data_IF_685594803474
#
_entry.id   IF_685594803474
#
_cell.length_a   1.000
_cell.length_b   1.000
_cell.length_c   1.000
_cell.angle_alpha   90.00
_cell.angle_beta   90.00
_cell.angle_gamma   90.00
#
_symmetry.space_group_name_H-M   'P 1'
#
loop_
_entity.id
_entity.type
_entity.pdbx_description
1 polymer ?
#
# COMPACT_ATOMS: atom_id res chain seq x y z
N UNK A 1 5.49 27.33 -0.48
CA UNK A 1 5.81 26.86 -2.07
C UNK A 1 6.75 25.94 -1.93
N UNK A 2 5.90 24.69 -2.33
CA UNK A 2 6.70 23.65 -2.29
C UNK A 2 6.77 22.97 -3.57
N UNK A 3 7.67 22.34 -4.56
CA UNK A 3 7.58 21.91 -5.12
C UNK A 3 7.27 20.22 -5.43
N UNK A 4 6.45 19.85 -6.10
CA UNK A 4 5.73 18.45 -6.10
C UNK A 4 5.92 17.83 -7.21
N UNK A 5 5.90 16.69 -7.46
CA UNK A 5 6.56 15.48 -8.48
C UNK A 5 5.08 14.76 -8.24
N UNK A 6 3.96 14.65 -9.31
CA UNK A 6 2.78 13.87 -9.45
C UNK A 6 3.14 12.89 -10.53
N UNK A 7 3.59 11.04 -9.82
CA UNK A 7 3.67 10.01 -10.42
C UNK A 7 2.07 9.04 -10.96
N UNK A 8 1.93 9.12 -11.62
CA UNK A 8 0.88 8.62 -12.20
C UNK A 8 1.06 6.56 -12.73
N UNK A 9 0.67 5.91 -12.07
CA UNK A 9 0.34 4.31 -12.61
C UNK A 9 -0.65 4.40 -13.45
N UNK A 10 -2.07 5.27 -13.57
CA UNK A 10 -3.66 5.34 -14.04
C UNK A 10 -4.27 5.18 -12.79
N UNK A 11 -5.08 4.08 -12.97
CA UNK A 11 -6.39 3.76 -11.73
C UNK A 11 -7.27 4.97 -12.41
N UNK A 12 -8.68 4.38 -11.64
CA UNK A 12 -9.76 5.38 -11.59
C UNK A 12 -9.85 7.05 -11.89
N UNK A 13 -8.44 7.42 -11.23
CA UNK A 13 -9.00 9.07 -11.07
C UNK A 13 -8.33 9.48 -12.77
N UNK A 14 -7.73 8.81 -13.41
CA UNK A 14 -7.84 8.82 -14.82
C UNK A 14 -8.03 7.95 -16.35
N UNK A 15 -9.49 7.43 -15.29
CA UNK A 15 -10.31 6.18 -16.25
C UNK A 15 -11.39 7.29 -16.79
N UNK A 16 -11.62 7.18 -17.52
CA UNK A 16 -12.90 7.71 -18.18
C UNK A 16 -14.08 6.11 -18.66
N UNK A 17 -15.04 6.28 -18.84
CA UNK A 17 -16.25 5.20 -19.73
C UNK A 17 -15.88 5.65 -21.02
N UNK A 18 -15.85 4.54 -21.48
CA UNK A 18 -15.81 4.58 -23.21
C UNK A 18 -17.33 3.49 -24.14
N UNK A 19 -16.78 3.34 -25.12
CA UNK A 19 -17.76 2.64 -25.77
C UNK A 19 -17.81 0.95 -25.05
N UNK A 20 -16.61 0.64 -25.10
CA UNK A 20 -16.60 -0.60 -23.96
C UNK A 20 -16.91 -0.61 -22.36
N UNK A 21 -17.44 -2.01 -22.08
CA UNK A 21 -17.48 -2.34 -20.77
C UNK A 21 -16.84 -1.92 -20.11
N UNK A 22 -17.00 -1.46 -18.90
CA UNK A 22 -16.37 -0.61 -17.80
C UNK A 22 -15.40 0.67 -18.02
N UNK A 23 -14.80 1.07 -17.10
CA UNK A 23 -13.45 2.29 -17.11
C UNK A 23 -12.00 1.94 -17.83
N UNK A 24 -11.37 2.62 -18.44
CA UNK A 24 -10.36 2.89 -18.62
C UNK A 24 -9.30 3.64 -18.15
N UNK A 25 -8.12 3.85 -17.79
CA UNK A 25 -7.20 5.05 -18.19
C UNK A 25 -6.82 5.69 -19.78
N UNK A 26 -7.15 6.49 -19.76
CA UNK A 26 -7.10 7.08 -20.67
C UNK A 26 -6.98 9.15 -20.65
N UNK A 27 -6.65 9.03 -19.74
CA UNK A 27 -6.16 10.93 -19.62
C UNK A 27 -4.31 10.82 -18.45
N UNK A 28 -3.86 11.83 -19.57
CA UNK A 28 -2.86 12.22 -18.60
C UNK A 28 -2.49 12.65 -17.36
N UNK A 29 -1.47 12.71 -16.77
CA UNK A 29 -1.38 13.08 -15.25
C UNK A 29 -1.46 14.63 -15.34
N UNK A 30 -0.91 15.20 -16.53
CA UNK A 30 -0.63 16.50 -16.90
C UNK A 30 -2.25 17.06 -17.45
N UNK A 31 -2.95 16.33 -17.94
CA UNK A 31 -4.26 16.75 -18.07
C UNK A 31 -4.91 17.37 -16.97
N UNK A 32 -4.63 15.87 -16.62
CA UNK A 32 -5.56 16.40 -14.77
C UNK A 32 -4.79 17.23 -14.01
N UNK A 33 -4.16 17.78 -13.96
CA UNK A 33 -2.86 18.65 -13.08
C UNK A 33 -3.57 20.22 -13.58
N UNK A 34 -4.37 20.25 -14.87
CA UNK A 34 -4.73 21.73 -15.12
C UNK A 34 -5.71 21.78 -14.47
N UNK A 35 -6.74 20.94 -14.06
CA UNK A 35 -7.76 21.72 -13.51
C UNK A 35 -7.77 21.62 -11.92
N UNK A 36 -6.89 20.96 -11.94
CA UNK A 36 -6.50 20.45 -10.18
C UNK A 36 -6.57 22.17 -9.40
N UNK A 37 -6.98 22.87 -8.26
CA UNK A 37 -6.02 23.23 -7.58
C UNK A 37 -4.94 23.05 -6.76
N UNK A 38 -4.05 23.33 -7.53
CA UNK A 38 -2.73 22.60 -6.47
C UNK A 38 -2.32 23.92 -5.36
N UNK A 39 -3.09 24.77 -4.86
CA UNK A 39 -2.77 25.86 -3.63
C UNK A 39 -1.42 26.89 -4.75
N UNK A 40 -1.00 26.37 -3.29
CA UNK A 40 0.55 27.55 -3.25
C UNK A 40 1.70 26.72 -3.70
N UNK A 41 1.86 25.34 -4.35
CA UNK A 41 2.52 24.62 -4.94
C UNK A 41 3.13 24.71 -6.02
N UNK A 42 4.34 24.20 -6.22
CA UNK A 42 4.37 24.31 -8.21
C UNK A 42 4.37 22.83 -8.55
N UNK A 43 3.74 22.27 -9.28
CA UNK A 43 3.56 21.03 -9.33
C UNK A 43 3.82 20.41 -10.85
N UNK A 44 4.69 19.30 -10.95
CA UNK A 44 4.70 18.98 -12.46
C UNK A 44 4.10 16.81 -12.00
N UNK A 45 3.79 16.46 -13.58
CA UNK A 45 3.32 15.70 -13.49
C UNK A 45 3.90 14.61 -14.59
N UNK A 46 3.97 13.14 -14.21
CA UNK A 46 4.52 12.28 -15.12
C UNK A 46 3.97 11.00 -14.96
N UNK A 47 3.25 10.27 -16.12
CA UNK A 47 3.12 8.60 -16.08
C UNK A 47 4.47 7.89 -16.04
N UNK A 48 4.19 7.33 -15.60
CA UNK A 48 5.32 5.90 -15.34
C UNK A 48 4.39 4.76 -15.07
N UNK A 49 3.22 4.43 -15.10
CA UNK A 49 2.33 3.35 -15.71
C UNK A 49 1.25 3.37 -16.63
N UNK A 50 0.25 2.94 -17.26
CA UNK A 50 -1.35 3.42 -17.43
C UNK A 50 -2.08 2.01 -17.06
N UNK A 51 -1.79 1.01 -16.25
CA UNK A 51 -2.07 0.15 -15.55
C UNK A 51 -3.36 -0.37 -14.24
N UNK A 52 -4.62 -0.46 -14.71
CA UNK A 52 -5.07 -0.78 -13.46
C UNK A 52 -4.75 -1.43 -12.55
N UNK A 53 -4.80 -1.02 -11.22
CA UNK A 53 -4.21 -2.12 -9.78
C UNK A 53 -4.48 -3.31 -9.76
N UNK A 54 -5.04 -3.93 -10.21
CA UNK A 54 -5.83 -5.14 -10.43
C UNK A 54 -5.05 -5.97 -11.22
N UNK A 55 -4.15 -5.45 -11.95
CA UNK A 55 -3.02 -5.83 -12.95
C UNK A 55 -1.76 -6.37 -12.63
N UNK A 56 -1.62 -5.16 -12.00
CA UNK A 56 0.28 -5.21 -11.32
C UNK A 56 0.30 -6.54 -11.04
N UNK A 57 1.88 -6.52 -10.92
CA UNK A 57 2.92 -7.61 -11.31
C UNK A 57 3.68 -6.79 -10.36
N UNK A 58 5.24 -7.74 -9.75
CA UNK A 58 6.27 -7.36 -8.99
C UNK A 58 6.92 -6.56 -9.74
N UNK A 59 7.11 -6.35 -11.19
CA UNK A 59 7.93 -6.19 -12.30
C UNK A 59 7.57 -4.49 -12.02
N UNK A 60 5.89 -4.10 -12.21
CA UNK A 60 5.57 -3.36 -12.09
C UNK A 60 5.58 -2.20 -10.60
N UNK A 61 5.90 -2.55 -9.88
CA UNK A 61 5.84 -2.25 -8.13
C UNK A 61 7.12 -2.04 -8.15
N UNK A 62 8.14 -3.03 -8.76
CA UNK A 62 9.23 -1.93 -8.76
C UNK A 62 9.70 -0.82 -9.38
N UNK A 63 9.20 -0.90 -10.59
CA UNK A 63 9.43 -0.06 -11.00
C UNK A 63 8.63 1.28 -10.71
N UNK A 64 7.40 1.28 -9.77
CA UNK A 64 6.72 2.40 -9.19
C UNK A 64 7.93 2.66 -8.38
N UNK A 65 8.38 1.70 -7.21
CA UNK A 65 9.46 2.08 -6.22
C UNK A 65 10.76 2.72 -6.59
N UNK A 66 11.55 2.07 -8.24
CA UNK A 66 12.54 2.80 -8.56
C UNK A 66 12.15 4.26 -9.35
N UNK A 67 11.09 4.92 -9.62
CA UNK A 67 10.64 6.05 -9.89
C UNK A 67 10.66 6.67 -9.11
N UNK A 68 9.80 6.62 -7.81
CA UNK A 68 9.67 6.98 -6.42
C UNK A 68 10.92 7.65 -5.84
N UNK A 69 12.44 6.90 -6.06
CA UNK A 69 13.21 6.82 -5.22
C UNK A 69 14.04 7.50 -6.22
N UNK A 70 13.79 7.71 -7.78
CA UNK A 70 14.49 8.83 -8.44
C UNK A 70 14.21 10.34 -8.22
N UNK A 71 12.95 10.44 -8.19
CA UNK A 71 11.73 11.59 -7.50
C UNK A 71 12.94 12.13 -6.22
N UNK A 72 12.98 11.59 -5.37
CA UNK A 72 13.11 12.03 -4.36
C UNK A 72 14.62 11.86 -4.10
N UNK A 73 15.94 11.33 -4.90
CA UNK A 73 16.80 12.09 -4.80
C UNK A 73 17.35 13.37 -6.14
N UNK A 74 16.37 14.20 -6.62
CA UNK A 74 16.17 15.21 -6.99
C UNK A 74 15.86 16.55 -5.78
N UNK A 75 16.99 17.09 -5.88
CA UNK A 75 16.82 18.22 -4.98
C UNK A 75 16.07 19.49 -5.12
N UNK A 76 15.71 19.55 -6.20
CA UNK A 76 14.48 20.27 -6.60
C UNK A 76 13.21 19.63 -6.40
N UNK A 77 12.65 18.41 -6.20
CA UNK A 77 11.62 18.02 -5.70
C UNK A 77 11.60 18.07 -3.86
N UNK A 78 10.38 18.45 -3.32
CA UNK A 78 9.97 18.81 -1.96
C UNK A 78 9.36 17.80 -1.38
N UNK A 79 8.66 17.21 -2.57
CA UNK A 79 7.60 16.08 -2.14
C UNK A 79 6.72 15.38 -3.20
N UNK A 80 5.95 13.96 -3.23
CA UNK A 80 5.67 12.88 -4.30
C UNK A 80 4.50 13.10 -4.12
N UNK A 81 3.37 12.78 -4.92
CA UNK A 81 2.52 11.87 -4.81
C UNK A 81 2.13 10.89 -5.77
N UNK A 82 2.39 9.39 -5.79
CA UNK A 82 1.27 8.67 -6.60
C UNK A 82 0.38 8.51 -6.49
N UNK A 83 -0.25 8.44 -7.66
CA UNK A 83 -1.72 8.32 -8.55
C UNK A 83 -1.71 6.96 -8.67
N UNK A 84 -2.94 6.23 -8.02
CA UNK A 84 -2.63 4.59 -8.46
C UNK A 84 -4.21 4.55 -8.20
N UNK A 85 -4.32 3.22 -9.22
CA UNK A 85 -5.44 2.14 -8.73
C UNK A 85 -6.30 1.49 -7.37
N UNK A 86 -7.39 2.02 -6.74
CA UNK A 86 -7.39 1.74 -5.70
C UNK A 86 -6.99 0.20 -5.10
N UNK A 87 -7.70 -0.89 -5.93
CA UNK A 87 -7.59 -2.23 -5.40
C UNK A 87 -6.82 -2.79 -4.61
N UNK A 88 -5.32 -2.44 -5.22
CA UNK A 88 -3.82 -3.12 -4.66
C UNK A 88 -3.07 -1.43 -4.10
N UNK A 89 -3.33 -0.77 -3.96
CA UNK A 89 -2.86 0.61 -3.45
C UNK A 89 -2.11 0.47 -1.80
N UNK A 90 -2.80 -0.32 -0.97
CA UNK A 90 -1.95 -0.37 0.39
C UNK A 90 -0.92 -1.65 -0.30
N UNK A 91 -1.24 -2.38 -0.86
CA UNK A 91 0.21 -3.14 -1.14
C UNK A 91 1.14 -2.25 -1.72
N UNK A 92 1.20 -1.61 -2.80
CA UNK A 92 2.12 -0.42 -3.10
C UNK A 92 2.78 0.27 -2.41
N UNK A 93 1.96 1.10 -1.63
CA UNK A 93 2.24 1.96 -0.59
C UNK A 93 3.17 1.48 0.50
N UNK A 94 2.62 0.26 0.97
CA UNK A 94 3.36 -0.31 1.81
C UNK A 94 5.24 -1.31 1.54
N UNK A 95 4.96 -1.30 0.44
CA UNK A 95 6.50 -1.45 -0.40
C UNK A 95 7.28 -0.66 -0.58
N UNK A 96 6.48 0.91 -1.00
CA UNK A 96 7.12 2.20 -0.91
C UNK A 96 7.87 2.52 0.61
N UNK A 97 7.01 2.47 1.52
CA UNK A 97 7.06 2.57 3.11
C UNK A 97 8.87 1.84 3.37
N UNK A 98 8.60 0.37 3.01
CA UNK A 98 9.90 -0.25 3.19
C UNK A 98 11.18 0.04 2.69
N UNK A 99 11.05 0.76 1.32
CA UNK A 99 12.28 0.77 0.59
C UNK A 99 12.58 2.52 0.78
N UNK A 100 11.34 3.51 1.23
CA UNK A 100 11.98 4.75 1.09
C UNK A 100 12.87 5.27 2.60
N UNK A 101 13.83 6.08 1.99
CA UNK A 101 14.95 6.56 3.40
C UNK A 101 14.98 7.80 3.36
N UNK A 102 14.08 8.71 2.82
CA UNK A 102 13.92 10.03 2.50
C UNK A 102 13.39 10.54 3.56
N UNK A 103 13.64 12.18 4.34
CA UNK A 103 12.63 12.94 4.74
C UNK A 103 11.29 13.32 4.06
N UNK A 104 11.57 13.82 2.75
CA UNK A 104 10.59 14.19 2.31
C UNK A 104 9.26 13.05 2.15
N UNK A 105 8.06 14.00 1.68
CA UNK A 105 6.68 13.48 2.23
C UNK A 105 6.81 12.62 0.58
N UNK A 106 6.24 11.12 0.79
CA UNK A 106 5.53 10.15 -0.21
C UNK A 106 3.83 9.73 0.15
N UNK A 107 3.18 10.55 -0.98
CA UNK A 107 1.35 10.16 -0.61
C UNK A 107 1.26 9.70 -1.72
N UNK A 108 0.54 8.35 -1.40
CA UNK A 108 -0.38 7.42 -2.37
C UNK A 108 -1.91 7.98 -2.39
N UNK A 109 -2.49 8.24 -3.38
CA UNK A 109 -3.99 8.42 -3.72
C UNK A 109 -4.31 7.90 -4.60
N UNK A 110 -5.83 8.17 -4.90
CA UNK A 110 -6.69 7.52 -6.09
C UNK A 110 -8.05 8.20 -5.99
N UNK A 111 -9.02 7.06 -6.62
CA UNK A 111 -9.94 7.61 -7.00
C UNK A 111 -11.17 6.36 -6.77
N UNK A 112 -12.26 6.46 -6.26
CA UNK A 112 -13.54 5.20 -6.11
C UNK A 112 -14.21 5.30 -7.32
N UNK A 113 -15.13 6.69 -7.53
CA UNK A 113 -15.28 7.27 -8.66
C UNK A 113 -14.42 7.48 -10.13
N UNK A 114 -15.12 7.59 -11.30
CA UNK A 114 -14.44 7.92 -12.18
C UNK A 114 -15.00 9.33 -12.58
N UNK A 115 -13.86 10.03 -13.53
CA UNK A 115 -14.07 10.99 -13.55
C UNK A 115 -15.61 12.01 -13.86
N UNK A 116 -16.08 10.78 -14.87
CA UNK A 116 -17.67 11.10 -15.98
C UNK A 116 -18.62 10.48 -14.49
N UNK A 117 -18.74 10.38 -13.30
CA UNK A 117 -19.49 9.83 -11.92
C UNK A 117 -19.94 11.29 -11.39
N UNK A 118 -20.92 11.38 -11.00
CA UNK A 118 -21.58 12.32 -10.41
C UNK A 118 -20.76 12.11 -8.75
N UNK A 119 -20.64 13.08 -8.53
CA UNK A 119 -19.51 13.45 -7.12
C UNK A 119 -18.08 12.51 -7.26
N UNK A 120 -17.63 12.52 -8.45
CA UNK A 120 -16.17 12.33 -8.28
C UNK A 120 -15.22 12.14 -7.15
N UNK A 121 -14.45 11.77 -6.92
CA UNK A 121 -13.95 12.18 -5.48
C UNK A 121 -11.89 11.97 -5.86
N UNK A 122 -11.72 12.01 -7.24
CA UNK A 122 -10.08 12.12 -7.73
C UNK A 122 -9.76 13.32 -7.39
N UNK A 123 -10.26 14.51 -7.74
CA UNK A 123 -10.12 16.02 -8.15
C UNK A 123 -9.82 16.15 -6.21
N UNK A 124 -10.58 16.12 -5.88
CA UNK A 124 -10.42 16.59 -4.12
C UNK A 124 -9.42 15.86 -3.37
N UNK A 125 -9.36 14.29 -3.57
CA UNK A 125 -8.66 13.43 -2.88
C UNK A 125 -6.83 14.13 -3.51
N UNK A 126 -6.86 13.79 -4.89
CA UNK A 126 -5.48 14.61 -5.32
C UNK A 126 -4.82 16.34 -4.85
N UNK A 127 -5.93 17.46 -4.46
CA UNK A 127 -5.86 18.29 -3.74
C UNK A 127 -5.09 17.91 -2.66
N UNK A 128 -6.02 17.28 -1.90
CA UNK A 128 -5.25 16.70 -0.64
C UNK A 128 -3.99 15.95 -0.02
N UNK A 129 -3.79 15.04 -1.26
CA UNK A 129 -2.28 14.69 -1.28
C UNK A 129 -1.41 15.68 -1.33
N UNK A 130 -1.45 16.33 -2.51
CA UNK A 130 -0.54 17.46 -3.04
C UNK A 130 -0.23 18.36 -1.77
N UNK A 131 -1.55 19.13 -0.89
CA UNK A 131 -1.31 19.61 0.35
C UNK A 131 -0.39 18.51 1.33
N UNK A 132 -1.08 17.39 1.41
CA UNK A 132 0.18 16.68 2.27
C UNK A 132 0.87 16.70 2.29
N UNK A 133 1.92 16.29 0.86
CA UNK A 133 2.94 16.21 0.07
C UNK A 133 3.72 17.69 0.42
N UNK A 134 3.39 18.85 0.56
CA UNK A 134 4.08 20.38 0.20
C UNK A 134 3.77 20.33 1.61
N UNK A 135 3.32 19.63 2.98
CA UNK A 135 3.48 20.37 4.11
C UNK A 135 4.61 20.23 4.49
N UNK A 136 5.47 20.80 5.52
CA UNK A 136 6.51 20.18 6.30
C UNK A 136 5.90 19.61 7.08
N UNK A 137 4.88 19.64 8.11
CA UNK A 137 4.42 18.12 8.91
C UNK A 137 5.03 17.23 8.55
N UNK A 138 4.58 16.83 7.10
CA UNK A 138 4.79 15.62 6.66
C UNK A 138 6.00 15.03 6.48
N UNK A 139 6.94 15.20 6.93
CA UNK A 139 8.02 15.32 6.85
C UNK A 139 8.63 13.59 7.37
N UNK A 140 9.40 13.19 7.44
CA UNK A 140 9.48 11.58 8.30
C UNK A 140 8.47 10.66 8.73
N UNK A 141 7.30 10.80 7.97
CA UNK A 141 6.12 10.22 8.19
C UNK A 141 6.02 8.39 7.88
N UNK A 142 7.46 8.48 7.03
CA UNK A 142 6.83 7.25 5.83
C UNK A 142 6.02 7.88 4.94
N UNK A 143 5.60 6.86 3.91
CA UNK A 143 4.62 6.62 2.74
C UNK A 143 2.97 7.06 4.03
N UNK A 144 2.51 7.90 3.29
CA UNK A 144 1.10 8.31 3.81
C UNK A 144 0.12 7.66 2.39
N UNK A 145 -1.23 7.27 2.85
CA UNK A 145 -2.40 7.23 2.09
C UNK A 145 -3.27 8.63 2.35
N UNK A 146 -3.94 9.33 1.37
CA UNK A 146 -4.79 10.21 1.18
C UNK A 146 -5.88 9.84 0.57
N UNK A 147 -7.03 9.59 1.41
CA UNK A 147 -8.32 9.79 0.86
C UNK A 147 -9.48 10.69 1.50
N UNK A 148 -10.31 11.06 0.55
CA UNK A 148 -11.74 11.61 1.83
C UNK A 148 -11.30 12.42 2.95
N UNK A 149 -10.18 13.19 2.47
CA UNK A 149 -9.50 14.20 3.78
C UNK A 149 -9.12 13.29 4.97
N UNK A 150 -8.92 12.18 4.96
CA UNK A 150 -8.37 11.13 5.91
C UNK A 150 -6.64 10.90 5.47
N UNK A 151 -5.99 10.92 6.60
CA UNK A 151 -4.44 11.01 6.31
C UNK A 151 -4.15 9.31 7.09
N UNK A 152 -3.72 8.44 6.27
CA UNK A 152 -3.24 6.99 7.24
C UNK A 152 -2.08 6.91 6.57
N UNK A 153 -1.47 6.20 7.75
CA UNK A 153 0.03 5.74 7.48
C UNK A 153 -0.43 4.39 6.42
N UNK A 154 0.80 3.79 5.53
CA UNK A 154 0.72 2.45 4.84
C UNK A 154 0.91 1.75 5.12
N UNK A 155 1.74 1.35 6.39
CA UNK A 155 1.49 0.16 7.50
C UNK A 155 0.16 0.05 7.63
N UNK A 156 -0.33 -1.17 7.70
CA UNK A 156 -1.14 -1.51 8.39
C UNK A 156 -2.82 -1.01 7.69
N UNK A 157 -2.65 -0.25 6.81
CA UNK A 157 -3.97 0.51 6.28
C UNK A 157 -4.36 -0.51 5.38
N UNK A 158 -5.62 -0.87 4.59
CA UNK A 158 -6.38 -1.91 4.05
C UNK A 158 -7.66 -1.00 3.48
N UNK A 159 -8.16 -2.00 2.39
CA UNK A 159 -9.35 -1.30 1.62
C UNK A 159 -10.41 -1.99 2.21
N UNK A 160 -11.47 -0.98 3.09
CA UNK A 160 -12.29 -1.65 4.02
C UNK A 160 -13.86 -2.12 2.40
N UNK A 161 -13.57 -1.07 1.81
CA UNK A 161 -15.05 -1.02 1.48
C UNK A 161 -15.08 -1.11 -0.18
N UNK A 162 -15.23 -1.82 -0.92
CA UNK A 162 -15.33 -1.62 -2.37
C UNK A 162 -15.90 -0.89 -3.33
N UNK A 163 -16.38 0.27 -2.60
CA UNK A 163 -17.49 1.60 -3.38
C UNK A 163 -17.61 3.02 -2.75
N UNK A 164 -17.52 2.92 -1.82
CA UNK A 164 -17.44 4.30 -0.45
C UNK A 164 -16.19 5.17 -0.73
N UNK A 165 -16.66 6.31 -1.09
CA UNK A 165 -15.26 7.24 -1.01
C UNK A 165 -14.59 7.46 -0.16
N UNK A 166 -15.12 6.78 1.25
CA UNK A 166 -13.85 6.64 2.42
C UNK A 166 -13.20 5.02 2.39
N UNK A 167 -12.94 4.70 1.40
CA UNK A 167 -12.46 2.93 1.27
C UNK A 167 -11.74 2.39 2.09
N UNK A 168 -10.50 3.58 3.00
CA UNK A 168 -8.88 3.14 3.63
C UNK A 168 -9.39 2.84 4.99
N UNK A 169 -9.03 1.99 5.72
CA UNK A 169 -9.13 2.20 7.23
C UNK A 169 -8.18 0.96 7.57
N UNK A 170 -8.12 -0.34 8.81
CA UNK A 170 -6.80 -0.52 9.45
C UNK A 170 -6.80 -0.26 11.28
N UNK A 171 -5.76 0.52 10.61
CA UNK A 171 -4.94 1.29 11.63
C UNK A 171 -5.56 1.98 12.45
N UNK A 172 -6.25 2.76 11.35
CA UNK A 172 -6.81 3.89 11.92
C UNK A 172 -5.76 4.85 11.25
N UNK A 173 -6.43 6.52 10.94
CA UNK A 173 -5.82 7.58 10.21
C UNK A 173 -4.97 8.28 11.24
N UNK A 174 -4.12 8.66 10.79
CA UNK A 174 -3.09 9.72 11.84
C UNK A 174 -3.30 11.06 11.59
N UNK A 175 -4.31 11.17 10.87
CA UNK A 175 -4.14 12.97 10.24
C UNK A 175 -5.48 12.79 9.52
N UNK A 176 -6.07 14.59 9.14
CA UNK A 176 -6.49 14.79 8.68
C UNK A 176 -6.32 16.03 7.62
N UNK A 177 -6.83 16.39 6.76
CA UNK A 177 -6.70 17.49 5.92
C UNK A 177 -8.24 18.61 6.34
N UNK A 178 -7.52 20.15 6.70
CA UNK A 178 -9.14 21.18 6.50
C UNK A 178 -9.24 21.64 5.38
N UNK A 179 -10.55 21.95 5.12
CA UNK A 179 -10.66 23.05 4.36
C UNK A 179 -10.85 24.03 5.37
N UNK A 180 -10.02 25.34 5.02
CA UNK A 180 -10.11 26.37 6.00
C UNK A 180 -10.16 27.97 5.07
N UNK A 181 -11.41 28.43 5.51
CA UNK A 181 -11.55 29.92 4.07
C UNK A 181 -10.30 30.69 4.19
N UNK A 182 -10.25 30.84 2.98
CA UNK A 182 -9.17 31.71 2.56
C UNK A 182 -8.87 32.97 3.40
N UNK A 183 -8.20 33.56 3.99
CA UNK A 183 -7.57 34.20 4.43
C UNK A 183 -7.89 35.68 3.43
N UNK A 184 -7.98 35.40 2.11
CA UNK A 184 -8.15 36.46 1.07
C UNK A 184 -9.42 36.71 0.59
N UNK A 185 -10.50 35.64 1.42
CA UNK A 185 -11.39 35.63 1.16
C UNK A 185 -12.31 36.77 2.13
N UNK A 186 -12.59 38.57 1.09
CA UNK A 186 -13.22 39.94 1.95
C UNK A 186 -14.41 39.24 2.47
N UNK A 187 -15.09 39.83 3.27
CA UNK A 187 -16.82 40.08 3.44
C UNK A 187 -17.43 40.41 2.67
N UNK A 188 -18.15 39.11 1.41
CA UNK A 188 -19.02 39.68 0.43
C UNK A 188 -18.57 39.20 -0.88
N UNK A 189 -17.54 38.77 -0.95
CA UNK A 189 -16.75 37.61 -2.03
C UNK A 189 -17.45 36.29 -1.91
N UNK A 190 -17.95 36.11 -3.24
CA UNK A 190 -18.12 34.25 -2.88
C UNK A 190 -16.66 33.47 -3.27
N UNK A 191 -15.52 33.92 -2.88
CA UNK A 191 -14.37 33.15 -3.21
C UNK A 191 -14.95 31.42 -3.00
N UNK A 192 -15.10 30.32 -3.47
CA UNK A 192 -15.05 28.86 -3.13
C UNK A 192 -13.27 28.18 -3.34
N UNK A 193 -12.63 29.51 -2.89
CA UNK A 193 -11.44 28.72 -2.54
C UNK A 193 -10.82 28.82 -1.26
N UNK A 194 -10.43 27.87 -0.42
CA UNK A 194 -10.14 27.29 0.70
C UNK A 194 -8.69 26.84 0.80
N UNK A 195 -7.86 27.12 1.78
CA UNK A 195 -6.77 27.06 2.36
C UNK A 195 -6.57 25.41 3.18
N UNK A 196 -5.99 24.65 2.12
CA UNK A 196 -5.95 23.01 2.77
C UNK A 196 -4.85 23.81 3.92
N UNK A 197 -5.06 22.61 5.00
CA UNK A 197 -4.58 22.56 6.39
C UNK A 197 -4.30 21.03 6.73
N UNK A 198 -3.08 20.77 6.98
CA UNK A 198 -2.21 19.34 7.53
C UNK A 198 -2.51 19.67 8.49
N UNK A 199 -3.41 18.09 9.35
CA UNK A 199 -3.33 18.17 10.83
C UNK A 199 -2.65 16.54 11.06
N UNK A 200 -2.07 16.08 12.08
CA UNK A 200 -1.47 15.28 12.52
C UNK A 200 -2.28 14.74 14.13
N UNK A 201 -2.46 13.74 14.56
CA UNK A 201 -2.56 13.66 16.19
C UNK A 201 -2.23 12.03 16.51
N UNK A 202 -1.75 11.44 15.57
CA UNK A 202 -1.19 10.62 15.29
C UNK A 202 0.77 10.29 14.39
N UNK A 203 2.13 9.76 15.20
CA UNK A 203 3.10 9.66 14.48
C UNK A 203 2.79 8.01 13.99
N UNK A 204 3.38 7.90 12.60
CA UNK A 204 3.20 6.46 12.11
C UNK A 204 4.58 5.94 12.33
N UNK A 205 4.70 5.00 12.79
CA UNK A 205 5.60 3.61 13.01
C UNK A 205 6.49 3.71 11.84
N UNK A 206 7.50 3.93 11.64
CA UNK A 206 8.42 3.86 11.02
C UNK A 206 9.91 2.98 10.91
N UNK A 207 9.97 1.77 10.23
CA UNK A 207 10.74 0.92 10.37
C UNK A 207 12.23 1.38 9.84
N UNK A 208 13.42 0.80 9.57
CA UNK A 208 14.51 1.02 8.98
C UNK A 208 14.23 0.73 7.32
N UNK A 209 14.93 1.51 6.38
CA UNK A 209 14.77 1.06 5.19
C UNK A 209 15.31 0.02 4.67
N UNK A 210 14.43 -1.17 4.24
CA UNK A 210 15.41 -2.04 3.00
C UNK A 210 16.01 -1.66 1.45
N UNK A 211 16.42 -2.35 1.26
CA UNK A 211 16.99 -1.77 -0.07
C UNK A 211 15.96 -1.81 -1.19
N UNK A 212 15.83 -1.07 -2.22
CA UNK A 212 15.48 -1.12 -3.46
C UNK A 212 15.16 -2.50 -4.23
N UNK A 213 13.54 -2.93 -4.44
CA UNK A 213 13.61 -3.78 -5.20
C UNK A 213 14.32 -3.86 -6.22
N UNK A 214 15.23 -5.08 -6.96
CA UNK A 214 16.02 -5.30 -8.10
C UNK A 214 15.41 -6.39 -9.03
N UNK A 215 15.66 -6.42 -10.19
CA UNK A 215 15.31 -8.03 -10.79
C UNK A 215 14.38 -9.13 -10.42
N UNK A 216 15.81 -9.67 -8.94
CA UNK A 216 15.07 -10.81 -8.71
C UNK A 216 13.83 -10.59 -8.07
N UNK A 217 13.41 -9.59 -7.54
CA UNK A 217 11.85 -9.32 -7.02
C UNK A 217 10.64 -9.55 -8.16
N UNK A 218 10.96 -9.56 -9.39
CA UNK A 218 10.23 -9.65 -10.70
C UNK A 218 9.38 -10.84 -10.28
N UNK A 219 10.95 -11.96 -10.25
CA UNK A 219 10.40 -13.23 -10.32
C UNK A 219 10.45 -14.26 -8.97
N UNK A 220 10.37 -13.53 -8.01
CA UNK A 220 9.86 -14.03 -6.47
C UNK A 220 8.97 -14.20 -6.24
N UNK A 221 8.22 -15.54 -6.39
CA UNK A 221 7.32 -15.74 -6.10
C UNK A 221 6.76 -16.13 -4.35
N UNK A 222 5.97 -15.41 -4.36
CA UNK A 222 4.99 -15.73 -2.80
C UNK A 222 3.53 -15.56 -3.25
N UNK A 223 3.14 -16.97 -3.02
CA UNK A 223 1.48 -17.13 -2.77
C UNK A 223 0.73 -17.20 -1.23
N UNK A 224 -0.24 -16.94 -1.52
CA UNK A 224 -1.29 -16.70 -0.51
C UNK A 224 -2.27 -18.18 0.07
N UNK A 225 -2.39 -18.53 0.49
CA UNK A 225 -3.39 -19.83 1.27
C UNK A 225 -3.64 -19.08 2.44
N UNK A 226 -5.89 -19.35 1.90
CA UNK A 226 -6.58 -18.85 2.90
C UNK A 226 -7.25 -19.76 4.03
N UNK A 227 -6.82 -20.21 4.86
CA UNK A 227 -7.86 -20.91 6.06
C UNK A 227 -8.90 -20.71 5.76
N UNK A 228 -9.88 -21.71 5.75
CA UNK A 228 -10.91 -21.73 6.18
C UNK A 228 -11.57 -23.07 6.65
N UNK A 229 -13.01 -23.29 7.61
CA UNK A 229 -13.58 -24.81 7.64
C UNK A 229 -13.43 -25.59 6.45
N UNK A 230 -12.61 -26.96 6.40
CA UNK A 230 -12.34 -27.97 5.33
C UNK A 230 -11.48 -27.54 4.93
N UNK A 231 -10.42 -26.36 4.81
CA UNK A 231 -9.54 -26.31 4.23
C UNK A 231 -8.51 -27.52 4.50
N UNK A 232 -7.54 -27.61 3.29
CA UNK A 232 -6.85 -28.52 2.75
C UNK A 232 -5.36 -28.43 2.04
N UNK A 233 -4.44 -28.95 2.09
CA UNK A 233 -3.41 -28.39 1.85
C UNK A 233 -2.83 -28.67 -0.10
N UNK A 234 -4.39 -29.10 -0.74
CA UNK A 234 -4.28 -28.55 -1.98
C UNK A 234 -3.48 -27.41 -2.71
N UNK A 235 -4.11 -26.35 -2.55
CA UNK A 235 -3.85 -25.43 -2.75
C UNK A 235 -2.26 -24.60 -2.70
N UNK A 236 -2.01 -25.17 -1.21
CA UNK A 236 -0.48 -25.00 -0.90
C UNK A 236 0.44 -25.75 -1.23
N UNK A 237 -0.06 -27.12 -1.80
CA UNK A 237 0.93 -27.95 -2.39
C UNK A 237 1.34 -27.34 -3.54
N UNK A 238 -0.03 -26.79 -4.41
CA UNK A 238 0.05 -26.41 -6.09
C UNK A 238 1.02 -25.01 -5.88
N UNK A 239 1.30 -24.11 -5.11
CA UNK A 239 1.75 -23.20 -4.91
C UNK A 239 3.12 -23.75 -5.54
N UNK A 240 3.50 -24.63 -4.03
CA UNK A 240 4.59 -25.14 -3.53
C UNK A 240 5.37 -25.87 -5.09
N UNK A 241 4.77 -26.57 -5.59
CA UNK A 241 4.79 -27.56 -7.17
C UNK A 241 5.47 -26.77 -8.01
N UNK A 242 4.47 -25.52 -8.25
CA UNK A 242 4.85 -24.18 -9.38
C UNK A 242 5.73 -23.21 -8.83
N UNK A 243 6.66 -23.56 -8.12
CA UNK A 243 7.75 -23.07 -7.62
C UNK A 243 7.72 -21.60 -6.68
N UNK A 244 6.93 -21.50 -5.79
CA UNK A 244 6.76 -20.82 -5.08
C UNK A 244 8.33 -20.45 -3.65
N UNK A 245 8.68 -19.10 -4.05
CA UNK A 245 10.02 -19.05 -3.16
C UNK A 245 9.60 -19.28 -1.56
N UNK A 246 8.20 -18.72 -1.16
CA UNK A 246 7.52 -18.62 -0.11
C UNK A 246 5.90 -18.68 -0.34
N UNK A 247 5.05 -19.00 1.18
CA UNK A 247 3.96 -18.77 1.00
C UNK A 247 3.47 -18.09 2.50
N UNK A 248 2.24 -17.38 1.89
CA UNK A 248 1.66 -16.81 3.39
C UNK A 248 0.17 -17.70 3.60
N UNK A 249 0.50 -18.21 4.89
CA UNK A 249 -0.79 -19.19 5.31
C UNK A 249 -1.71 -17.77 6.09
N UNK A 250 -3.11 -17.39 5.58
CA UNK A 250 -3.77 -17.18 5.90
C UNK A 250 -4.21 -18.11 7.18
N UNK A 251 -4.23 -17.36 8.57
CA UNK A 251 -4.74 -19.00 9.27
C UNK A 251 -6.17 -17.74 9.98
N UNK A 252 -6.85 -18.92 10.79
CA UNK A 252 -7.94 -18.06 11.13
C UNK A 252 -7.48 -17.70 13.16
N UNK A 253 -8.33 -16.76 13.27
CA UNK A 253 -8.57 -16.38 14.78
C UNK A 253 -6.82 -15.64 14.64
N UNK A 254 -6.00 -16.51 15.81
CA UNK A 254 -5.24 -15.52 16.33
C UNK A 254 -3.66 -16.09 14.50
N UNK A 255 -4.34 -16.76 13.81
CA UNK A 255 -3.14 -17.39 13.58
C UNK A 255 -3.45 -19.28 13.13
N UNK A 256 -4.36 -19.19 13.39
CA UNK A 256 -4.40 -21.25 13.69
C UNK A 256 -4.79 -21.97 11.89
N UNK A 257 -4.37 -22.78 11.82
CA UNK A 257 -4.57 -23.58 10.67
C UNK A 257 -5.44 -24.79 10.71
N UNK A 258 -5.28 -25.77 10.78
CA UNK A 258 -5.42 -27.21 10.99
C UNK A 258 -4.37 -28.37 11.10
N UNK A 259 -4.51 -29.85 11.16
CA UNK A 259 -3.48 -30.86 10.70
C UNK A 259 -3.18 -30.78 9.58
N UNK A 260 -3.77 -30.70 8.64
CA UNK A 260 -3.49 -31.04 6.84
C UNK A 260 -2.44 -29.86 6.49
N UNK A 261 -2.55 -28.60 6.95
CA UNK A 261 -2.13 -27.69 6.84
C UNK A 261 -0.49 -27.53 7.70
N UNK A 262 -0.87 -28.11 8.72
CA UNK A 262 0.54 -27.91 9.45
C UNK A 262 1.65 -29.34 9.08
N UNK A 263 0.84 -30.44 8.49
CA UNK A 263 1.31 -31.33 8.19
C UNK A 263 2.34 -30.64 7.07
N UNK A 264 2.14 -30.53 5.75
CA UNK A 264 2.33 -29.68 4.62
C UNK A 264 2.90 -28.30 4.81
N UNK A 265 2.96 -27.66 6.02
CA UNK A 265 3.98 -26.90 6.02
C UNK A 265 5.44 -27.46 6.59
N UNK A 266 5.27 -28.97 7.69
CA UNK A 266 6.30 -28.67 8.00
C UNK A 266 7.29 -29.13 7.25
N UNK A 267 6.70 -30.07 6.48
CA UNK A 267 7.42 -30.95 5.66
C UNK A 267 8.04 -29.59 4.21
N UNK A 268 7.00 -28.76 3.77
CA UNK A 268 7.25 -27.88 3.11
C UNK A 268 8.63 -26.53 3.77
N UNK A 269 8.21 -26.56 4.72
CA UNK A 269 9.46 -25.86 5.21
C UNK A 269 10.75 -26.29 5.15
N UNK A 270 10.98 -27.38 5.90
CA UNK A 270 12.59 -28.91 5.46
C UNK A 270 12.85 -29.01 3.84
N UNK A 271 12.05 -28.80 3.31
CA UNK A 271 12.40 -28.69 1.57
C UNK A 271 12.71 -27.36 1.38
N UNK A 272 12.92 -26.38 2.11
CA UNK A 272 13.39 -24.83 2.12
C UNK A 272 12.15 -23.90 1.71
N UNK A 273 11.12 -23.97 1.52
CA UNK A 273 10.36 -23.44 1.21
C UNK A 273 9.82 -22.78 2.39
N UNK A 274 10.33 -21.11 2.51
CA UNK A 274 9.52 -20.11 3.53
C UNK A 274 7.99 -20.01 3.80
N UNK A 275 7.17 -20.31 5.28
CA UNK A 275 5.94 -20.22 5.24
C UNK A 275 5.89 -18.92 6.23
N UNK A 276 5.34 -17.93 5.88
CA UNK A 276 4.68 -16.84 6.50
C UNK A 276 3.06 -17.10 7.10
N UNK A 277 3.05 -17.00 8.14
CA UNK A 277 1.62 -17.08 8.86
C UNK A 277 1.13 -15.81 9.11
N UNK A 278 0.12 -15.42 8.65
CA UNK A 278 -0.71 -14.54 9.19
C UNK A 278 -1.85 -14.80 9.71
N UNK A 279 -3.23 -13.73 9.33
CA UNK A 279 -4.36 -14.07 9.86
C UNK A 279 -5.75 -13.56 9.08
N UNK A 280 -7.11 -13.81 8.40
CA UNK A 280 -7.60 -13.08 8.27
C UNK A 280 -8.63 -12.57 9.05
N UNK A 281 -8.28 -12.67 9.98
CA UNK A 281 -8.44 -11.47 11.25
C UNK A 281 -8.49 -10.01 11.19
N UNK A 282 -8.98 -8.67 11.02
CA UNK A 282 -8.62 -7.31 10.07
C UNK A 282 -7.92 -6.68 11.41
N UNK A 283 -7.78 -7.15 12.29
CA UNK A 283 -6.86 -6.87 13.50
C UNK A 283 -6.37 -7.39 14.63
N UNK A 284 -5.10 -7.24 15.11
CA UNK A 284 -4.24 -8.41 15.83
C UNK A 284 -3.37 -9.04 15.60
N UNK A 285 -2.21 -9.64 16.51
CA UNK A 285 -1.22 -10.49 15.86
C UNK A 285 -1.41 -11.58 15.75
N UNK A 286 -0.84 -12.23 15.06
CA UNK A 286 -0.53 -13.93 15.07
C UNK A 286 -0.02 -14.57 16.03
N UNK A 287 -0.50 -15.72 17.19
CA UNK A 287 0.18 -15.45 18.65
C UNK A 287 0.22 -17.06 18.86
N UNK A 288 0.76 -17.14 19.50
CA UNK A 288 1.27 -19.21 19.39
C UNK A 288 0.12 -19.51 20.68
N UNK A 289 -1.06 -19.11 20.40
CA UNK A 289 -2.11 -19.75 21.74
C UNK A 289 -2.36 -20.94 21.44
N UNK A 290 -2.52 -21.94 20.83
CA UNK A 290 -3.32 -23.10 20.61
C UNK A 290 -2.03 -24.01 19.63
N UNK A 291 -2.28 -24.78 20.05
CA UNK A 291 -1.54 -26.02 19.73
C UNK A 291 -2.76 -26.89 18.84
N UNK A 292 -2.35 -28.34 18.66
CA UNK A 292 -3.38 -29.37 17.87
C UNK A 292 -3.56 -28.71 16.53
N UNK A 293 -2.76 -28.40 15.32
CA UNK A 293 -2.64 -27.72 14.48
C UNK A 293 -3.22 -26.07 14.71
N UNK A 294 -2.71 -25.52 15.49
CA UNK A 294 -3.00 -23.96 15.73
C UNK A 294 -1.73 -23.54 15.57
N UNK A 295 -1.38 -21.87 15.88
CA UNK A 295 -0.47 -21.11 15.74
C UNK A 295 0.90 -21.73 16.08
N UNK A 296 0.55 -22.56 17.57
CA UNK A 296 1.74 -22.67 18.14
C UNK A 296 2.68 -23.89 17.72
N UNK A 297 2.25 -24.64 16.87
CA UNK A 297 2.74 -25.63 15.87
C UNK A 297 2.82 -25.46 14.95
N UNK A 298 2.57 -24.91 14.27
CA UNK A 298 3.22 -23.61 13.09
C UNK A 298 4.80 -23.16 13.16
N UNK A 299 4.75 -22.03 14.61
CA UNK A 299 6.05 -21.75 15.34
C UNK A 299 6.50 -22.89 15.24
N UNK A 300 6.33 -24.32 16.15
CA UNK A 300 7.47 -25.18 16.25
C UNK A 300 7.75 -25.57 15.17
N UNK A 301 7.00 -26.09 13.76
CA UNK A 301 7.77 -25.88 12.38
C UNK A 301 8.53 -25.14 11.84
N UNK A 302 8.95 -23.90 12.51
CA UNK A 302 9.58 -22.85 11.52
C UNK A 302 9.17 -22.02 10.95
N UNK A 303 7.28 -21.99 10.97
CA UNK A 303 6.87 -20.84 10.31
C UNK A 303 7.13 -19.50 11.02
N UNK A 304 7.47 -18.71 10.17
CA UNK A 304 7.47 -17.15 10.81
C UNK A 304 6.24 -16.09 10.77
N UNK A 305 6.05 -15.59 11.92
CA UNK A 305 4.77 -15.12 12.33
C UNK A 305 5.02 -13.56 11.68
N UNK A 306 3.91 -13.28 10.74
CA UNK A 306 3.82 -11.74 10.20
C UNK A 306 3.15 -10.55 10.85
N UNK A 307 2.82 -10.78 12.58
CA UNK A 307 2.98 -9.79 13.61
C UNK A 307 1.53 -9.55 13.22
N UNK A 308 1.38 -8.08 13.54
CA UNK A 308 0.22 -7.60 12.93
C UNK A 308 -0.37 -7.10 11.86
N UNK A 309 0.56 -7.71 11.00
CA UNK A 309 0.78 -7.01 9.20
C UNK A 309 -0.82 -7.62 8.59
N UNK A 310 -1.19 -6.56 8.03
CA UNK A 310 -2.60 -7.16 6.72
C UNK A 310 -1.89 -8.53 6.29
N UNK A 311 -2.35 -10.04 5.80
CA UNK A 311 -2.09 -10.42 4.97
C UNK A 311 -1.55 -10.11 3.22
N UNK A 312 -1.88 -8.93 2.67
CA UNK A 312 -1.58 -8.59 1.69
C UNK A 312 -0.66 -7.48 1.87
N UNK A 313 -0.44 -6.95 3.13
CA UNK A 313 0.89 -6.33 3.28
C UNK A 313 2.00 -6.99 3.44
N UNK A 314 1.92 -8.89 4.54
CA UNK A 314 2.95 -9.41 4.68
C UNK A 314 3.31 -10.11 3.49
N UNK A 315 2.49 -10.44 2.38
CA UNK A 315 2.92 -10.90 0.98
C UNK A 315 3.50 -10.37 0.36
N UNK A 316 3.97 -8.60 0.73
CA UNK A 316 4.67 -7.69 0.08
C UNK A 316 6.03 -8.00 0.48
N UNK A 317 5.82 -7.84 2.03
CA UNK A 317 7.37 -7.94 2.78
C UNK A 317 7.98 -9.18 2.63
N UNK A 318 7.06 -10.33 2.44
CA UNK A 318 8.02 -11.42 2.59
C UNK A 318 8.58 -11.67 1.06
N UNK A 319 7.83 -11.40 0.24
CA UNK A 319 8.68 -11.35 -1.56
C UNK A 319 9.92 -10.28 -1.23
N UNK A 320 9.64 -8.93 -0.65
CA UNK A 320 10.82 -8.18 -0.67
C UNK A 320 11.96 -9.17 0.30
N UNK A 321 11.80 -9.55 1.15
CA UNK A 321 13.21 -10.22 1.76
C UNK A 321 13.57 -11.45 1.81
N UNK A 322 12.73 -12.38 0.50
CA UNK A 322 13.33 -13.09 -0.71
C UNK A 322 13.56 -13.01 -1.86
N UNK A 323 13.18 -11.81 -2.41
CA UNK A 323 14.03 -11.44 -3.54
C UNK A 323 15.86 -10.87 -3.31
N UNK A 324 16.14 -10.57 -1.46
CA UNK A 324 17.19 -9.80 -1.48
C UNK A 324 17.85 -10.86 -0.52
N UNK A 325 17.51 -12.06 0.45
CA UNK A 325 18.33 -12.82 0.79
C UNK A 325 17.36 -14.15 0.93
N UNK A 326 17.98 -15.39 0.91
CA UNK A 326 17.77 -17.05 0.60
C UNK A 326 17.13 -17.49 2.32
N UNK A 327 17.47 -16.73 3.43
CA UNK A 327 17.34 -17.21 4.64
C UNK A 327 16.31 -15.85 5.33
N UNK A 328 15.54 -15.68 5.72
CA UNK A 328 15.12 -14.90 6.82
C UNK A 328 15.28 -14.87 7.82
N UNK A 329 16.09 -14.16 8.52
CA UNK A 329 15.91 -14.25 10.18
C UNK A 329 14.92 -13.69 11.03
N UNK A 330 14.31 -14.10 11.85
CA UNK A 330 13.33 -13.51 12.97
C UNK A 330 13.91 -11.73 13.17
N UNK A 331 14.72 -11.76 13.76
CA UNK A 331 15.23 -10.42 13.90
C UNK A 331 14.91 -9.47 12.86
N UNK A 332 15.12 -9.77 11.38
CA UNK A 332 15.23 -8.99 10.59
C UNK A 332 13.63 -8.57 10.35
N UNK A 333 13.22 -9.31 10.31
CA UNK A 333 11.62 -9.86 10.08
C UNK A 333 11.01 -9.07 11.40
N UNK A 334 10.55 -8.98 12.44
CA UNK A 334 10.75 -8.73 13.50
C UNK A 334 10.49 -7.10 13.70
N UNK A 335 11.80 -6.11 12.90
CA UNK A 335 11.54 -4.94 13.15
C UNK A 335 10.40 -4.51 11.67
N UNK A 336 9.62 -4.55 10.95
CA UNK A 336 9.08 -4.61 9.61
C UNK A 336 7.25 -5.16 10.15
N UNK A 337 7.20 -6.10 10.99
CA UNK A 337 6.13 -6.45 11.51
C UNK A 337 5.66 -6.33 12.94
#
# INVERSE_FOLDING_TARGET
MARITVLATGGTIASTRSSTPGATATESIEALLQSVDTGTHEVTGKDILTTGSYLLNHKDLRIIAESVADVLKDDNCDGVVLTHGTDTLEETAYLLDLVHSSSKPVVVTGAQRTPDSIGHDGELNLQDAIAVAGSSKSQERGVLIVFAGAIHPARGTTKLHTTNPSPFGGVGACGYVADIPSSASKIGESSTQADKQVHYHACPRRARALNLPDERFDSTRVDVVVTHPGADATAAQAYADAGAAGLVLVGTGAGNGNHALLEWASETIESGITVGLSTRVPHGSVLPLYGNGGASDFLQAGALFMGDLPWSQARILLALLLSQQQVISSDALAEHI
#
